data_IF_268744172298
#
_entry.id   IF_268744172298
#
_cell.length_a   1.000
_cell.length_b   1.000
_cell.length_c   1.000
_cell.angle_alpha   90.00
_cell.angle_beta   90.00
_cell.angle_gamma   90.00
#
_symmetry.space_group_name_H-M   'P 1'
#
loop_
_entity.id
_entity.type
_entity.pdbx_description
1 polymer ?
#
# COMPACT_ATOMS: atom_id res chain seq x y z
N UNK A 1 -16.50 -51.26 5.38
CA UNK A 1 -15.10 -49.94 4.92
C UNK A 1 -15.72 -49.43 4.04
N UNK A 2 -15.47 -47.95 5.04
CA UNK A 2 -15.65 -46.87 4.20
C UNK A 2 -14.10 -46.39 3.60
N UNK A 3 -14.31 -45.83 2.13
CA UNK A 3 -13.03 -45.27 1.63
C UNK A 3 -12.69 -44.23 2.27
N UNK A 4 -11.52 -43.78 2.46
CA UNK A 4 -10.99 -42.38 3.19
C UNK A 4 -10.89 -41.24 1.77
N UNK A 5 -11.52 -40.27 2.00
CA UNK A 5 -11.74 -38.94 1.43
C UNK A 5 -9.88 -38.29 1.46
N UNK A 6 -8.99 -38.66 0.55
CA UNK A 6 -8.34 -37.78 0.75
C UNK A 6 -8.30 -36.46 0.59
N UNK A 7 -8.01 -35.44 1.98
CA UNK A 7 -7.99 -34.36 1.78
C UNK A 7 -6.15 -34.03 1.14
N UNK A 8 -7.01 -33.09 -0.07
CA UNK A 8 -6.11 -32.53 -0.84
C UNK A 8 -5.52 -31.48 0.07
N UNK A 9 -4.26 -32.23 0.42
CA UNK A 9 -2.96 -31.14 1.67
C UNK A 9 -2.20 -29.72 0.55
N UNK A 10 -3.42 -28.62 0.74
CA UNK A 10 -2.35 -27.68 0.63
C UNK A 10 -0.94 -27.30 0.11
N UNK A 11 -0.86 -27.52 -1.28
CA UNK A 11 1.04 -27.64 -1.10
C UNK A 11 2.13 -26.77 -0.30
N UNK A 12 3.31 -27.35 0.14
CA UNK A 12 3.55 -26.80 1.62
C UNK A 12 4.58 -25.02 0.53
N UNK A 13 4.69 -24.72 -0.81
CA UNK A 13 4.39 -24.06 -1.63
C UNK A 13 3.16 -22.47 -1.09
N UNK A 14 1.82 -23.31 -0.80
CA UNK A 14 0.81 -22.05 -0.47
C UNK A 14 0.83 -22.14 1.04
N UNK A 15 1.89 -22.98 1.56
CA UNK A 15 1.81 -22.33 3.28
C UNK A 15 3.26 -21.25 3.69
N UNK A 16 4.08 -21.22 2.46
CA UNK A 16 5.52 -20.88 2.49
C UNK A 16 4.64 -19.57 2.12
N UNK A 17 3.56 -19.30 1.27
CA UNK A 17 3.54 -18.08 0.80
C UNK A 17 2.45 -17.50 1.84
N UNK A 18 1.41 -18.07 2.81
CA UNK A 18 0.92 -17.33 3.57
C UNK A 18 1.59 -17.42 5.07
N UNK A 19 2.60 -17.87 5.43
CA UNK A 19 3.37 -17.85 6.38
C UNK A 19 4.57 -16.12 6.46
N UNK A 20 4.92 -16.21 4.81
CA UNK A 20 5.68 -14.41 4.73
C UNK A 20 4.27 -13.44 4.84
N UNK A 21 3.11 -13.61 4.00
CA UNK A 21 2.16 -12.34 4.10
C UNK A 21 2.03 -12.28 5.14
N UNK A 22 1.71 -13.02 6.42
CA UNK A 22 1.33 -12.89 8.11
C UNK A 22 2.32 -12.05 8.51
N UNK A 23 3.50 -12.18 8.22
CA UNK A 23 4.85 -11.77 8.98
C UNK A 23 5.19 -10.20 8.92
N UNK A 24 5.42 -10.01 7.61
CA UNK A 24 5.82 -9.03 7.12
C UNK A 24 4.91 -7.59 7.05
N UNK A 25 3.50 -8.00 6.99
CA UNK A 25 2.25 -6.81 6.63
C UNK A 25 1.03 -7.29 8.13
N UNK A 26 1.59 -6.21 8.81
CA UNK A 26 0.30 -5.66 9.79
C UNK A 26 -0.69 -4.85 8.66
N UNK A 27 -1.90 -6.39 8.89
CA UNK A 27 -2.95 -5.42 8.14
C UNK A 27 -3.06 -6.52 6.65
N UNK A 28 -2.60 -7.84 6.59
CA UNK A 28 -2.71 -8.03 5.17
C UNK A 28 -4.02 -9.20 5.06
N UNK A 29 -4.85 -9.44 4.15
CA UNK A 29 -5.75 -10.15 4.22
C UNK A 29 -5.80 -11.62 4.10
N UNK A 30 -6.54 -12.00 5.30
CA UNK A 30 -6.38 -13.59 5.49
C UNK A 30 -7.38 -14.33 4.32
N UNK A 31 -8.29 -13.54 3.63
CA UNK A 31 -9.08 -14.34 2.56
C UNK A 31 -9.41 -12.79 1.63
N UNK A 32 -9.35 -13.36 0.31
CA UNK A 32 -9.86 -12.61 -0.96
C UNK A 32 -11.23 -12.37 -1.02
N UNK A 33 -11.78 -11.29 -1.49
CA UNK A 33 -13.44 -10.60 -1.89
C UNK A 33 -13.84 -11.86 -2.53
N UNK A 34 -15.37 -11.86 -2.46
CA UNK A 34 -16.00 -12.73 -3.28
C UNK A 34 -15.91 -12.78 -4.83
N UNK A 35 -15.79 -13.78 -5.31
CA UNK A 35 -16.13 -13.46 -6.93
C UNK A 35 -15.18 -13.54 -7.85
N UNK A 36 -15.27 -14.08 -9.23
CA UNK A 36 -14.07 -14.88 -9.88
C UNK A 36 -12.96 -14.37 -10.48
N UNK A 37 -13.54 -13.01 -11.00
CA UNK A 37 -12.99 -12.29 -11.70
C UNK A 37 -12.45 -10.95 -10.73
N UNK A 38 -12.55 -10.73 -9.61
CA UNK A 38 -12.04 -9.43 -8.71
C UNK A 38 -11.16 -10.08 -7.86
N UNK A 39 -11.39 -11.21 -7.30
CA UNK A 39 -10.30 -12.48 -6.80
C UNK A 39 -8.99 -12.24 -7.58
N UNK A 40 -9.51 -12.15 -8.98
CA UNK A 40 -7.89 -12.62 -9.75
C UNK A 40 -6.89 -11.49 -9.53
N UNK A 41 -7.82 -10.38 -9.87
CA UNK A 41 -7.06 -8.94 -10.20
C UNK A 41 -6.05 -8.63 -8.62
N UNK A 42 -7.06 -9.29 -7.58
CA UNK A 42 -6.28 -8.80 -6.56
C UNK A 42 -5.15 -9.68 -5.99
N UNK A 43 -5.30 -11.13 -6.43
CA UNK A 43 -4.71 -12.04 -6.69
C UNK A 43 -3.19 -11.62 -7.10
N UNK A 44 -3.09 -11.19 -8.75
CA UNK A 44 -2.58 -11.12 -9.41
C UNK A 44 -1.35 -9.85 -8.79
N UNK A 45 -2.06 -8.74 -8.53
CA UNK A 45 -1.42 -7.68 -7.70
C UNK A 45 -0.84 -8.12 -6.17
N UNK A 46 -1.32 -9.02 -5.64
CA UNK A 46 -0.91 -9.47 -4.91
C UNK A 46 0.54 -10.59 -4.62
N UNK A 47 0.59 -11.31 -5.77
CA UNK A 47 1.90 -11.68 -6.26
C UNK A 47 3.26 -10.43 -6.76
N UNK A 48 2.53 -9.67 -7.54
CA UNK A 48 3.78 -8.45 -8.37
C UNK A 48 4.12 -7.78 -6.58
N UNK A 49 3.52 -7.89 -5.96
CA UNK A 49 3.76 -7.30 -4.64
C UNK A 49 4.77 -7.97 -3.61
N UNK A 50 4.56 -9.54 -3.48
CA UNK A 50 5.46 -10.41 -2.85
C UNK A 50 7.03 -10.54 -3.68
N UNK A 51 6.57 -10.24 -5.17
CA UNK A 51 7.90 -10.29 -5.66
C UNK A 51 9.02 -9.28 -5.74
N UNK A 52 8.21 -8.14 -5.36
CA UNK A 52 8.86 -6.02 -5.17
C UNK A 52 9.34 -6.53 -3.62
N UNK A 53 8.53 -7.29 -3.02
CA UNK A 53 9.03 -7.94 -1.39
C UNK A 53 10.70 -8.46 -1.35
N UNK A 54 10.56 -9.14 -2.06
CA UNK A 54 11.86 -10.36 -2.37
C UNK A 54 12.98 -9.09 -2.49
N UNK A 55 13.30 -7.96 -3.13
CA UNK A 55 13.86 -7.04 -3.29
C UNK A 55 14.15 -5.76 -2.32
N UNK A 56 13.52 -5.88 -1.13
CA UNK A 56 13.67 -4.96 -0.30
C UNK A 56 15.09 -5.06 0.49
N UNK A 57 15.19 -3.75 0.44
CA UNK A 57 16.63 -3.52 1.52
C UNK A 57 16.20 -2.55 2.54
N UNK A 58 15.80 -3.42 4.10
CA UNK A 58 15.19 -2.95 5.20
C UNK A 58 16.34 -1.65 5.66
N UNK A 59 15.93 -0.59 5.71
CA UNK A 59 16.62 0.21 6.91
C UNK A 59 15.77 0.76 8.03
N UNK A 60 16.56 0.86 8.84
CA UNK A 60 16.06 0.67 9.96
C UNK A 60 16.03 2.02 11.08
N UNK A 61 14.87 3.29 10.93
CA UNK A 61 15.16 4.65 11.41
C UNK A 61 13.89 4.79 12.17
N UNK A 62 13.80 5.42 13.56
CA UNK A 62 13.25 6.19 13.80
C UNK A 62 11.83 6.63 12.56
N UNK A 63 10.49 5.80 12.48
CA UNK A 63 9.62 5.79 11.87
C UNK A 63 8.87 6.57 12.75
N UNK A 64 7.74 7.75 11.90
CA UNK A 64 6.35 7.82 12.49
C UNK A 64 5.47 6.54 12.88
N UNK A 65 5.32 5.87 11.54
CA UNK A 65 4.35 4.75 12.20
C UNK A 65 3.08 5.06 11.63
N UNK A 66 2.93 6.12 11.38
CA UNK A 66 1.57 6.79 11.00
C UNK A 66 1.60 8.19 9.93
N UNK A 67 2.50 7.90 9.05
CA UNK A 67 2.95 9.32 8.88
C UNK A 67 1.64 9.99 7.77
N UNK A 68 0.86 11.02 7.91
CA UNK A 68 -0.08 11.05 7.50
C UNK A 68 -0.30 12.94 7.07
N UNK A 69 -1.05 13.22 5.82
CA UNK A 69 -1.04 14.60 5.69
C UNK A 69 -1.52 15.41 6.97
N UNK A 70 -3.00 14.41 7.71
CA UNK A 70 -3.33 15.16 8.55
C UNK A 70 -2.80 15.46 9.90
N UNK A 71 -1.24 14.96 9.93
CA UNK A 71 -0.60 15.71 11.27
C UNK A 71 0.26 16.16 10.63
N UNK A 72 0.68 17.23 9.80
CA UNK A 72 1.66 17.64 8.88
C UNK A 72 0.83 19.40 9.45
N UNK A 73 1.58 19.78 10.30
CA UNK A 73 1.05 21.27 9.90
C UNK A 73 2.09 22.40 9.39
N UNK A 74 1.78 23.28 8.82
CA UNK A 74 2.98 24.01 8.45
C UNK A 74 2.41 25.46 8.43
N UNK A 75 3.55 25.92 8.88
CA UNK A 75 4.00 27.57 9.51
C UNK A 75 4.70 28.12 8.01
N UNK A 76 4.92 29.69 8.42
CA UNK A 76 5.60 30.27 7.38
C UNK A 76 7.39 29.79 7.36
N UNK A 77 7.73 29.57 8.72
CA UNK A 77 9.12 28.90 9.05
C UNK A 77 9.23 27.59 9.11
N UNK A 78 8.37 26.89 9.56
CA UNK A 78 8.36 25.74 10.45
C UNK A 78 7.90 24.58 10.15
N UNK A 79 7.83 23.21 9.64
CA UNK A 79 6.69 22.12 9.66
C UNK A 79 7.13 21.59 10.57
N UNK A 80 5.70 20.99 11.36
CA UNK A 80 5.81 20.39 12.54
C UNK A 80 4.85 19.19 12.31
N UNK A 81 5.20 17.87 12.86
CA UNK A 81 4.76 16.78 12.61
C UNK A 81 4.19 15.91 14.05
N UNK A 82 2.94 15.57 14.02
CA UNK A 82 2.18 15.31 15.22
C UNK A 82 1.85 13.72 15.20
N UNK A 83 1.36 13.64 16.27
CA UNK A 83 0.70 11.90 16.55
C UNK A 83 1.76 11.05 16.45
N UNK A 84 2.84 10.86 17.32
CA UNK A 84 3.69 10.04 17.23
C UNK A 84 3.31 8.90 18.42
N UNK A 85 2.70 8.49 18.60
CA UNK A 85 1.81 7.59 19.54
C UNK A 85 2.50 6.30 18.96
N UNK A 86 2.93 6.11 17.48
CA UNK A 86 3.13 5.05 16.81
C UNK A 86 4.37 4.67 15.95
N UNK A 87 5.28 6.02 16.83
CA UNK A 87 6.67 5.80 16.89
C UNK A 87 7.48 4.41 16.78
N UNK A 88 8.29 3.72 15.74
CA UNK A 88 8.69 2.63 16.19
C UNK A 88 10.24 2.41 15.41
N UNK A 89 11.10 1.76 15.38
CA UNK A 89 12.18 1.62 14.42
C UNK A 89 11.14 0.85 13.18
N UNK A 90 11.56 1.41 11.94
CA UNK A 90 11.06 0.71 10.52
C UNK A 90 11.71 1.69 10.02
N UNK A 91 11.04 1.13 8.42
CA UNK A 91 10.72 1.12 7.21
C UNK A 91 11.15 3.00 6.81
N UNK A 92 11.40 4.13 6.35
CA UNK A 92 11.23 4.76 6.27
C UNK A 92 10.45 5.68 4.86
N UNK A 93 10.81 4.41 4.08
CA UNK A 93 9.81 4.70 3.06
C UNK A 93 8.29 3.80 3.14
N UNK A 94 8.01 3.53 3.93
CA UNK A 94 6.70 3.14 4.74
C UNK A 94 5.77 4.42 4.82
N UNK A 95 6.74 5.43 6.14
CA UNK A 95 6.05 6.37 6.14
C UNK A 95 5.40 7.47 5.01
N UNK A 96 6.41 7.67 4.16
CA UNK A 96 6.40 7.96 2.78
C UNK A 96 5.08 7.56 1.73
N UNK A 97 5.36 6.23 1.06
CA UNK A 97 4.43 5.93 0.92
C UNK A 97 2.78 5.70 1.88
N UNK A 98 2.59 5.77 2.91
CA UNK A 98 1.45 5.88 3.32
C UNK A 98 1.42 7.47 3.12
N UNK A 99 1.93 8.19 3.32
CA UNK A 99 1.63 9.80 3.20
C UNK A 99 0.74 9.87 1.65
N UNK A 100 1.76 9.51 0.86
CA UNK A 100 1.33 9.77 -0.40
C UNK A 100 0.28 8.89 -0.87
N UNK A 101 -0.22 8.18 -0.37
CA UNK A 101 -1.28 6.92 -0.41
C UNK A 101 -2.73 7.65 -0.36
N UNK A 102 -2.31 8.26 1.15
CA UNK A 102 -3.37 8.72 1.85
C UNK A 102 -4.02 10.06 1.42
N UNK A 103 -3.29 10.62 1.39
CA UNK A 103 -3.07 12.54 0.34
C UNK A 103 -3.82 12.23 -0.92
N UNK A 104 -3.55 10.96 -1.55
CA UNK A 104 -3.74 11.13 -2.96
C UNK A 104 -5.17 10.43 -3.16
N UNK A 105 -5.60 9.53 -2.36
CA UNK A 105 -6.76 8.77 -1.92
C UNK A 105 -7.92 9.93 -1.92
N UNK A 106 -7.63 10.72 -0.46
CA UNK A 106 -8.04 11.84 -0.02
C UNK A 106 -8.98 12.84 -0.59
N UNK A 107 -7.61 13.37 -1.46
CA UNK A 107 -7.75 14.07 -2.94
C UNK A 107 -9.14 13.63 -3.84
N UNK A 108 -8.62 12.16 -4.21
CA UNK A 108 -9.49 11.52 -5.24
C UNK A 108 -11.12 11.65 -4.90
N UNK A 109 -11.08 11.35 -3.72
CA UNK A 109 -12.67 10.96 -3.06
C UNK A 109 -13.27 12.32 -3.27
N UNK A 110 -12.75 13.76 -2.68
CA UNK A 110 -13.07 14.69 -2.69
C UNK A 110 -13.25 15.51 -4.26
N UNK A 111 -12.50 15.15 -4.89
CA UNK A 111 -12.70 15.55 -6.18
C UNK A 111 -12.69 14.98 -7.80
N UNK A 112 -12.17 13.74 -7.85
CA UNK A 112 -12.50 13.03 -8.92
C UNK A 112 -11.22 13.30 -9.86
N UNK A 113 -10.64 14.05 -9.49
CA UNK A 113 -9.08 14.89 -10.62
C UNK A 113 -7.79 14.54 -9.06
N UNK A 114 -6.75 14.18 -10.45
CA UNK A 114 -5.34 13.48 -9.86
C UNK A 114 -4.71 14.43 -9.93
N UNK A 115 -4.76 15.34 -10.72
CA UNK A 115 -3.16 16.33 -11.19
C UNK A 115 -2.76 17.10 -10.20
N UNK A 116 -3.56 17.76 -8.68
CA UNK A 116 -2.98 18.45 -7.91
C UNK A 116 -2.59 17.74 -6.87
N UNK A 117 -2.84 16.34 -6.61
CA UNK A 117 -2.34 15.68 -5.72
C UNK A 117 -0.76 15.04 -6.13
N UNK A 118 -0.81 14.73 -7.64
CA UNK A 118 0.33 14.25 -8.83
C UNK A 118 1.30 15.82 -8.56
N UNK A 119 1.08 17.00 -8.60
CA UNK A 119 2.07 17.95 -8.53
C UNK A 119 2.55 18.04 -6.88
N UNK A 120 1.65 17.71 -6.02
CA UNK A 120 2.08 17.73 -4.78
C UNK A 120 2.70 16.13 -4.60
N UNK A 121 2.91 15.59 -4.63
CA UNK A 121 3.45 13.82 -4.84
C UNK A 121 4.80 14.27 -5.40
N UNK A 122 4.81 15.01 -6.37
CA UNK A 122 5.88 15.42 -7.43
C UNK A 122 7.16 15.71 -6.57
N UNK A 123 6.26 17.02 -6.42
CA UNK A 123 7.53 17.93 -4.94
C UNK A 123 7.78 17.48 -3.74
N UNK A 124 6.76 16.66 -3.38
CA UNK A 124 7.37 16.03 -1.97
C UNK A 124 8.66 14.87 -2.51
N UNK A 125 8.22 14.07 -3.20
CA UNK A 125 9.96 12.81 -3.74
C UNK A 125 10.81 13.83 -4.44
N UNK A 126 10.50 15.09 -4.97
CA UNK A 126 11.95 15.57 -5.61
C UNK A 126 12.61 16.42 -4.49
N UNK A 127 12.17 16.92 -3.53
CA UNK A 127 12.73 17.64 -2.19
C UNK A 127 12.74 16.58 -1.20
N UNK A 128 12.13 15.43 -0.96
CA UNK A 128 12.39 14.79 0.19
C UNK A 128 13.66 13.84 -0.30
N UNK A 129 13.95 13.72 -1.84
CA UNK A 129 14.81 12.82 -2.75
C UNK A 129 15.94 13.08 -2.55
N UNK A 130 16.09 14.73 -2.85
CA UNK A 130 17.20 15.54 -3.07
C UNK A 130 18.17 15.18 -1.68
N UNK A 131 17.38 15.55 -0.35
CA UNK A 131 17.85 15.32 1.09
C UNK A 131 18.21 13.87 1.49
N UNK A 132 16.99 12.89 1.11
CA UNK A 132 17.34 11.49 1.52
C UNK A 132 16.94 10.54 0.80
N UNK A 133 17.56 10.37 -0.56
CA UNK A 133 17.69 9.67 -2.08
C UNK A 133 17.18 7.92 -1.41
N UNK A 134 18.55 7.35 -0.42
CA UNK A 134 18.87 6.20 0.05
C UNK A 134 17.05 5.93 1.12
N UNK A 135 16.32 6.56 1.41
CA UNK A 135 15.20 6.62 2.30
C UNK A 135 13.25 6.32 1.53
N UNK A 136 13.77 6.14 0.09
CA UNK A 136 12.86 6.11 -0.95
C UNK A 136 12.89 4.86 -1.67
N UNK A 137 14.29 3.83 -1.61
CA UNK A 137 14.58 2.67 -2.22
C UNK A 137 13.05 1.88 -2.04
N UNK A 138 12.58 1.68 -1.25
CA UNK A 138 11.85 0.70 -1.15
C UNK A 138 10.11 1.38 -1.17
N UNK A 139 9.98 2.77 -1.83
CA UNK A 139 9.02 3.16 -2.12
C UNK A 139 8.25 2.75 -2.96
N UNK A 140 7.94 1.84 -3.95
CA UNK A 140 7.11 1.73 -4.76
C UNK A 140 7.04 0.72 -4.52
N UNK A 141 7.29 -0.48 -3.40
CA UNK A 141 6.74 -1.51 -2.56
C UNK A 141 5.64 -0.81 -1.66
N UNK A 142 6.27 0.04 -0.67
CA UNK A 142 5.21 0.38 0.34
C UNK A 142 4.27 1.31 -0.22
N UNK A 143 4.61 2.45 -1.39
CA UNK A 143 3.44 2.76 -2.05
C UNK A 143 2.28 1.85 -2.46
N UNK A 144 2.52 0.44 -3.46
CA UNK A 144 1.67 -0.09 -3.87
C UNK A 144 1.32 -0.68 -2.75
N UNK A 145 1.96 -1.47 -1.97
CA UNK A 145 0.91 -1.99 -0.53
C UNK A 145 -0.24 -1.03 0.19
N UNK A 146 0.17 -0.04 0.73
CA UNK A 146 -0.62 0.49 0.99
C UNK A 146 -1.85 0.86 0.12
N UNK A 147 -1.91 1.19 -1.57
CA UNK A 147 -3.03 1.02 -2.28
C UNK A 147 -3.69 -0.47 -2.25
N UNK A 148 -2.72 -1.45 -2.39
CA UNK A 148 -3.33 -2.78 -2.14
C UNK A 148 -4.44 -3.24 -1.09
N UNK A 149 -3.99 -3.09 0.18
CA UNK A 149 -4.62 -3.04 1.32
C UNK A 149 -5.92 -2.71 1.17
N UNK A 150 -6.29 -0.92 0.91
CA UNK A 150 -7.17 0.06 0.92
C UNK A 150 -8.12 -0.90 -0.38
N UNK A 151 -7.57 -1.44 -1.01
CA UNK A 151 -8.60 -1.59 -2.31
C UNK A 151 -9.11 -2.88 -1.64
N UNK A 152 -8.56 -3.94 -1.24
CA UNK A 152 -8.87 -5.14 -0.36
C UNK A 152 -10.42 -4.67 0.90
N UNK A 153 -9.54 -3.58 1.66
CA UNK A 153 -10.40 -3.10 2.21
C UNK A 153 -11.86 -2.47 1.31
N UNK A 154 -11.48 -1.41 0.56
CA UNK A 154 -12.95 -1.56 0.16
C UNK A 154 -13.69 -2.09 -0.86
N UNK A 155 -12.81 -3.16 -1.20
CA UNK A 155 -14.00 -4.45 -2.27
C UNK A 155 -14.53 -5.08 -0.92
N UNK A 156 -14.31 -5.07 -0.15
CA UNK A 156 -14.56 -6.40 1.12
C UNK A 156 -15.87 -5.30 2.02
N UNK A 157 -15.68 -3.92 2.01
CA UNK A 157 -16.67 -3.40 2.45
C UNK A 157 -17.53 -2.47 1.77
N UNK A 158 -17.51 -2.41 0.44
CA UNK A 158 -18.34 -1.71 -0.35
C UNK A 158 -19.04 -2.81 -1.30
N UNK A 159 -20.27 -2.81 -1.47
CA UNK A 159 -20.85 -3.57 -2.48
C UNK A 159 -20.51 -2.92 -4.07
N UNK A 160 -20.80 -4.07 -5.15
CA UNK A 160 -20.40 -3.77 -6.10
C UNK A 160 -21.30 -3.25 -7.34
N UNK A 161 -22.42 -2.31 -6.39
CA UNK A 161 -23.52 -1.87 -7.20
C UNK A 161 -23.53 -0.45 -6.53
N UNK A 162 -22.95 -0.47 -5.89
CA UNK A 162 -22.30 1.17 -4.98
C UNK A 162 -21.45 2.11 -6.27
N UNK A 163 -22.24 3.69 -6.48
CA UNK A 163 -22.30 4.46 -7.32
C UNK A 163 -20.83 4.59 -7.73
N UNK A 164 -19.93 4.87 -6.67
CA UNK A 164 -18.09 4.92 -6.54
C UNK A 164 -17.29 3.77 -6.55
N UNK A 165 -18.23 2.77 -7.41
CA UNK A 165 -17.18 1.06 -6.37
C UNK A 165 -16.72 0.79 -7.73
N UNK A 166 -16.76 1.51 -9.21
CA UNK A 166 -15.85 0.75 -10.10
C UNK A 166 -14.46 1.81 -10.23
N UNK A 167 -14.97 3.14 -10.33
CA UNK A 167 -14.07 4.71 -10.34
C UNK A 167 -13.17 4.12 -9.06
N UNK A 168 -13.62 4.41 -7.68
CA UNK A 168 -12.82 3.51 -6.65
C UNK A 168 -12.13 2.40 -6.69
N UNK A 169 -12.39 0.87 -7.43
CA UNK A 169 -11.00 0.33 -7.87
C UNK A 169 -10.16 0.36 -9.36
N UNK A 170 -10.87 1.15 -9.74
CA UNK A 170 -9.66 1.78 -11.23
C UNK A 170 -8.85 2.99 -10.42
N UNK A 171 -8.89 3.38 -9.64
CA UNK A 171 -8.14 4.57 -8.79
C UNK A 171 -6.96 3.84 -8.27
N UNK A 172 -7.51 3.20 -7.41
CA UNK A 172 -6.65 2.23 -6.76
C UNK A 172 -5.69 0.79 -7.76
N UNK A 173 -6.14 0.72 -8.33
CA UNK A 173 -5.29 -0.23 -9.21
C UNK A 173 -4.22 0.78 -10.39
N UNK A 174 -4.58 1.63 -11.00
CA UNK A 174 -3.93 2.37 -11.32
C UNK A 174 -2.59 3.23 -10.28
N UNK A 175 -3.33 3.89 -9.34
CA UNK A 175 -2.20 4.05 -7.86
C UNK A 175 -1.11 3.01 -7.69
N UNK A 176 -1.78 1.67 -8.00
CA UNK A 176 -0.75 0.20 -7.61
C UNK A 176 0.27 0.29 -8.51
N UNK A 177 -0.17 0.64 -10.53
CA UNK A 177 0.33 0.33 -11.38
C UNK A 177 1.55 1.69 -11.26
N UNK A 178 1.03 2.93 -11.14
CA UNK A 178 2.03 3.81 -11.05
C UNK A 178 3.35 3.48 -9.86
N UNK A 179 2.73 2.74 -8.86
CA UNK A 179 3.64 2.91 -7.62
C UNK A 179 4.65 1.63 -8.19
N UNK A 180 4.53 0.70 -8.44
CA UNK A 180 5.61 -0.47 -9.02
C UNK A 180 6.67 -0.20 -10.39
N UNK A 181 5.71 0.48 -10.87
CA UNK A 181 6.08 1.43 -12.15
C UNK A 181 7.36 2.26 -12.47
N UNK A 182 7.35 3.06 -10.70
CA UNK A 182 7.94 4.33 -10.62
C UNK A 182 9.34 3.46 -10.22
N UNK A 183 10.04 4.38 -11.19
CA UNK A 183 11.86 4.21 -11.06
C UNK A 183 11.66 4.94 -10.25
N UNK A 184 12.17 4.92 -8.66
CA UNK A 184 12.38 6.08 -8.16
C UNK A 184 14.39 5.71 -7.93
N UNK A 185 14.82 6.64 -8.71
CA UNK A 185 16.00 7.21 -8.72
C UNK A 185 16.69 7.59 -7.88
#
# INVERSE_FOLDING_TARGET
MRPATISTGASRESRRRSSWRARCFTGWPRRPPRGPGRSRRLLEQADRLEEAARKLRLQLVQAHGQFRHIHVFMAEDAVTVIDLDRCRPGDPARDVGEYIHRMRAKRYKASGGKSRAEQATRALLENYGAELPQNLFNLPFYWGYHNLVSLWRFMKGTPPDHPDYSRLVDFYLSEFEMALGSRVT
#
